data_IF_695978152933
#
_entry.id   IF_695978152933
#
_cell.length_a   1.000
_cell.length_b   1.000
_cell.length_c   1.000
_cell.angle_alpha   90.00
_cell.angle_beta   90.00
_cell.angle_gamma   90.00
#
_symmetry.space_group_name_H-M   'P 1'
#
loop_
_entity.id
_entity.type
_entity.pdbx_description
1 polymer ?
#
# COMPACT_ATOMS: atom_id res chain seq x y z
N UNK A 1 -32.11 -4.21 -18.56
CA UNK A 1 -32.92 -3.33 -17.07
C UNK A 1 -31.04 -3.41 -16.68
N UNK A 2 -31.34 -2.31 -15.44
CA UNK A 2 -29.98 -2.16 -14.82
C UNK A 2 -30.61 -3.41 -13.41
N UNK A 3 -29.15 -3.54 -13.03
CA UNK A 3 -29.03 -4.64 -11.92
C UNK A 3 -29.21 -3.76 -10.93
N UNK A 4 -30.19 -3.72 -9.62
CA UNK A 4 -29.79 -3.67 -8.55
C UNK A 4 -28.96 -3.86 -7.59
N UNK A 5 -28.21 -3.49 -6.77
CA UNK A 5 -27.40 -4.27 -5.21
C UNK A 5 -26.94 -3.42 -3.98
N UNK A 6 -26.71 -3.60 -2.96
CA UNK A 6 -26.75 -2.84 -2.01
C UNK A 6 -25.18 -2.31 -2.42
N UNK A 7 -24.29 -2.56 -2.50
CA UNK A 7 -22.66 -1.73 -2.90
C UNK A 7 -22.30 -2.35 -4.28
N UNK A 8 -21.90 -1.04 -4.91
CA UNK A 8 -20.66 -1.40 -5.97
C UNK A 8 -19.29 -1.33 -5.26
N UNK A 9 -18.10 -1.56 -5.74
CA UNK A 9 -16.85 -1.60 -5.22
C UNK A 9 -16.30 -1.40 -6.16
N UNK A 10 -15.84 -0.26 -7.12
CA UNK A 10 -14.77 0.31 -8.51
C UNK A 10 -13.27 0.08 -7.99
N UNK A 11 -12.78 -1.08 -9.15
CA UNK A 11 -11.13 -1.49 -8.53
C UNK A 11 -11.13 -2.67 -8.07
N UNK A 12 -10.40 -3.59 -8.39
CA UNK A 12 -10.32 -4.81 -7.87
C UNK A 12 -8.69 -5.26 -7.29
N UNK A 13 -8.06 -3.91 -6.85
CA UNK A 13 -6.85 -3.84 -6.20
C UNK A 13 -6.82 -3.99 -4.75
N UNK A 14 -6.02 -4.00 -3.90
CA UNK A 14 -6.13 -4.59 -2.61
C UNK A 14 -7.08 -4.01 -1.61
N UNK A 15 -7.15 -2.61 -2.10
CA UNK A 15 -8.07 -1.76 -0.93
C UNK A 15 -9.56 -2.58 -1.29
N UNK A 16 -9.83 -2.18 -2.41
CA UNK A 16 -11.42 -2.83 -3.16
C UNK A 16 -11.85 -4.55 -2.85
N UNK A 17 -10.89 -5.26 -2.85
CA UNK A 17 -11.01 -6.57 -2.37
C UNK A 17 -11.10 -6.77 -0.97
N UNK A 18 -10.39 -5.86 -0.37
CA UNK A 18 -10.81 -5.66 1.36
C UNK A 18 -12.22 -4.91 1.39
N UNK A 19 -12.58 -3.86 1.05
CA UNK A 19 -13.51 -3.80 0.92
C UNK A 19 -15.06 -4.27 0.40
N UNK A 20 -14.94 -5.61 -0.67
CA UNK A 20 -15.79 -6.36 -0.98
C UNK A 20 -15.71 -7.50 0.44
N UNK A 21 -15.03 -8.23 0.82
CA UNK A 21 -15.23 -8.75 1.75
C UNK A 21 -15.39 -8.22 3.67
N UNK A 22 -15.16 -6.80 3.46
CA UNK A 22 -15.69 -6.50 4.68
C UNK A 22 -17.16 -6.19 4.32
N UNK A 23 -17.43 -5.40 3.86
CA UNK A 23 -19.02 -5.37 3.32
C UNK A 23 -20.07 -6.60 2.85
N UNK A 24 -19.51 -7.90 2.24
CA UNK A 24 -20.36 -8.72 2.47
C UNK A 24 -20.09 -9.76 3.37
N UNK A 25 -19.00 -9.46 4.49
CA UNK A 25 -19.03 -10.30 6.03
C UNK A 25 -20.08 -9.53 6.94
N UNK A 26 -20.34 -8.09 6.14
CA UNK A 26 -21.56 -7.67 7.13
C UNK A 26 -22.60 -7.78 6.11
N UNK A 27 -22.98 -8.35 5.18
CA UNK A 27 -24.22 -8.69 4.95
C UNK A 27 -24.91 -8.16 3.56
N UNK A 28 -23.97 -7.29 3.57
CA UNK A 28 -23.86 -6.28 1.51
C UNK A 28 -23.98 -7.26 0.55
N UNK A 29 -25.16 -7.28 -0.64
CA UNK A 29 -25.09 -7.46 -1.58
C UNK A 29 -24.18 -6.58 -2.36
N UNK A 30 -22.94 -7.30 -2.99
CA UNK A 30 -21.37 -6.87 -3.11
C UNK A 30 -21.46 -7.14 -4.58
N UNK A 31 -21.28 -6.34 -5.46
CA UNK A 31 -20.55 -6.37 -7.08
C UNK A 31 -19.30 -5.76 -6.72
N UNK A 32 -17.82 -5.89 -7.22
CA UNK A 32 -16.52 -5.37 -7.71
C UNK A 32 -16.33 -5.90 -9.17
N UNK A 33 -16.52 -4.40 -9.72
CA UNK A 33 -15.72 -4.51 -10.67
C UNK A 33 -14.66 -4.26 -11.21
N UNK A 34 -13.57 -4.98 -11.80
CA UNK A 34 -12.25 -4.71 -12.19
C UNK A 34 -12.07 -4.37 -13.67
N UNK A 35 -11.33 -3.38 -14.26
CA UNK A 35 -10.94 -3.35 -15.11
C UNK A 35 -9.83 -4.61 -16.44
N UNK A 36 -9.17 -4.76 -15.08
CA UNK A 36 -8.49 -5.56 -15.88
C UNK A 36 -8.39 -6.67 -15.40
N UNK A 37 -7.64 -7.85 -15.95
CA UNK A 37 -7.59 -9.29 -15.94
C UNK A 37 -7.26 -9.77 -14.41
N UNK A 38 -7.55 -11.02 -14.02
CA UNK A 38 -7.03 -10.95 -12.47
C UNK A 38 -5.60 -11.07 -12.70
N UNK A 39 -4.85 -10.57 -11.32
CA UNK A 39 -3.34 -10.90 -11.05
C UNK A 39 -2.67 -9.50 -12.18
N UNK A 40 -3.50 -9.21 -12.69
CA UNK A 40 -2.59 -8.48 -13.62
C UNK A 40 -1.42 -7.25 -12.85
N UNK A 41 -0.12 -6.14 -13.35
CA UNK A 41 0.13 -5.69 -13.01
C UNK A 41 0.13 -4.07 -13.20
N UNK A 42 -0.96 -3.65 -13.82
CA UNK A 42 -0.92 -2.47 -13.97
C UNK A 42 -1.68 -1.26 -12.94
N UNK A 43 -1.97 -1.64 -11.79
CA UNK A 43 -2.17 -1.15 -10.93
C UNK A 43 -0.64 -1.20 -9.12
N UNK A 44 -0.97 -0.76 -8.16
CA UNK A 44 0.15 -0.60 -7.10
C UNK A 44 -0.04 -1.80 -6.23
N UNK A 45 -0.95 -2.97 -6.36
CA UNK A 45 -1.15 -4.01 -5.85
C UNK A 45 -0.37 -5.23 -6.13
N UNK A 46 -0.28 -4.93 -7.02
CA UNK A 46 1.09 -6.30 -7.55
C UNK A 46 2.34 -6.69 -7.00
N UNK A 47 2.80 -7.97 -6.58
CA UNK A 47 4.11 -8.12 -6.86
C UNK A 47 3.91 -9.13 -5.41
N UNK A 48 4.81 -9.93 -5.00
CA UNK A 48 5.15 -10.95 -4.06
C UNK A 48 4.66 -10.45 -3.02
N UNK A 49 5.68 -9.29 -2.29
CA UNK A 49 5.69 -8.76 -0.85
C UNK A 49 5.76 -7.07 -0.92
N UNK A 50 5.26 -6.90 0.28
CA UNK A 50 4.98 -5.58 1.25
C UNK A 50 5.39 -5.25 2.40
N UNK A 51 6.36 -4.11 2.49
CA UNK A 51 7.07 -3.56 3.74
C UNK A 51 5.76 -3.71 4.57
N UNK A 52 5.53 -4.24 6.09
CA UNK A 52 5.11 -4.34 7.31
C UNK A 52 5.83 -3.54 8.10
N UNK A 53 5.86 -2.29 7.92
CA UNK A 53 6.87 -1.37 9.33
C UNK A 53 5.63 -0.78 9.30
N UNK A 54 5.77 -0.58 11.00
CA UNK A 54 4.49 -0.20 11.91
C UNK A 54 5.00 0.80 12.70
N UNK A 55 6.72 1.43 12.34
CA UNK A 55 7.43 2.66 12.98
C UNK A 55 7.23 3.67 12.30
N UNK A 56 6.02 4.56 12.99
CA UNK A 56 5.62 5.62 11.90
C UNK A 56 6.02 6.57 13.07
N UNK A 57 6.39 8.01 12.91
CA UNK A 57 6.48 9.16 13.54
C UNK A 57 5.43 10.23 13.86
N UNK A 58 4.04 9.65 13.39
CA UNK A 58 2.75 10.02 14.02
C UNK A 58 2.53 8.85 14.48
N UNK A 59 1.77 9.45 15.82
CA UNK A 59 0.99 8.16 16.58
C UNK A 59 -0.17 7.87 16.33
N UNK A 60 -1.15 8.74 15.69
CA UNK A 60 -2.66 8.41 14.86
C UNK A 60 -2.42 6.92 14.17
N UNK A 61 -1.05 7.35 12.93
CA UNK A 61 -0.58 6.31 12.20
C UNK A 61 -0.31 4.87 13.02
N UNK A 62 0.55 4.88 14.07
CA UNK A 62 0.93 3.85 15.03
C UNK A 62 -0.39 3.04 15.46
N UNK A 63 -1.61 3.53 15.44
CA UNK A 63 -2.87 3.30 16.09
C UNK A 63 -3.21 2.59 14.95
N UNK A 64 -3.40 3.40 13.88
CA UNK A 64 -4.04 2.32 12.99
C UNK A 64 -3.17 1.46 12.17
N UNK A 65 -2.16 1.36 12.55
CA UNK A 65 -1.42 -0.27 12.13
C UNK A 65 -1.36 -1.29 12.81
N UNK A 66 -1.82 -1.48 14.44
CA UNK A 66 -2.12 -1.81 15.67
C UNK A 66 -3.26 -2.33 15.01
N UNK A 67 -4.55 -1.68 14.87
CA UNK A 67 -5.96 -2.31 14.38
C UNK A 67 -5.72 -2.99 12.90
N UNK A 68 -4.93 -2.63 12.28
CA UNK A 68 -4.52 -2.98 10.45
C UNK A 68 -4.03 -4.92 10.78
N UNK A 69 -3.26 -5.05 11.96
CA UNK A 69 -2.46 -6.10 12.52
C UNK A 69 -3.23 -7.04 12.75
N UNK A 70 -4.35 -6.71 13.50
CA UNK A 70 -5.65 -6.99 14.68
C UNK A 70 -6.36 -8.23 13.18
N UNK A 71 -6.84 -7.32 12.17
CA UNK A 71 -7.23 -7.41 10.93
C UNK A 71 -6.59 -7.82 10.05
N UNK A 72 -5.09 -7.81 9.62
CA UNK A 72 -4.33 -9.12 9.21
C UNK A 72 -4.42 -10.94 9.65
N UNK A 73 -4.50 -10.73 11.40
CA UNK A 73 -4.31 -11.77 11.64
C UNK A 73 -6.14 -12.26 11.65
N UNK A 74 -6.71 -11.50 11.67
CA UNK A 74 -8.35 -12.30 11.41
C UNK A 74 -8.16 -12.77 9.85
N UNK A 75 -8.12 -11.68 9.01
CA UNK A 75 -7.84 -12.62 7.51
C UNK A 75 -6.90 -14.45 7.65
N UNK A 76 -5.90 -13.86 8.11
CA UNK A 76 -4.82 -15.27 7.87
C UNK A 76 -6.02 -16.29 8.48
N UNK A 77 -6.52 -16.10 9.98
CA UNK A 77 -7.38 -17.35 10.42
C UNK A 77 -8.60 -17.62 9.21
N UNK A 78 -9.53 -16.63 9.05
CA UNK A 78 -10.28 -17.07 7.70
C UNK A 78 -10.28 -17.93 6.62
N UNK A 79 -8.96 -16.97 6.19
CA UNK A 79 -8.46 -17.97 4.96
C UNK A 79 -7.69 -19.03 4.62
N UNK A 80 -7.33 -19.50 6.43
CA UNK A 80 -6.38 -20.67 6.21
C UNK A 80 -4.92 -20.41 5.82
N UNK A 81 -4.31 -19.20 5.60
CA UNK A 81 -3.51 -19.04 4.68
C UNK A 81 -2.15 -17.81 5.70
N UNK A 82 -0.93 -17.89 5.40
CA UNK A 82 -0.08 -17.08 6.57
C UNK A 82 0.45 -16.15 5.54
N UNK A 83 -0.59 -15.17 5.90
CA UNK A 83 -0.08 -13.59 5.08
C UNK A 83 1.07 -12.66 5.35
N UNK A 84 1.67 -12.72 7.12
CA UNK A 84 2.53 -12.14 7.61
C UNK A 84 3.81 -12.56 7.78
N UNK A 85 5.00 -12.60 7.04
CA UNK A 85 6.53 -13.16 7.65
C UNK A 85 7.13 -11.90 8.85
N UNK A 86 6.73 -12.13 9.85
CA UNK A 86 7.56 -11.00 11.48
C UNK A 86 8.96 -11.48 11.39
N UNK A 87 9.33 -10.85 10.30
CA UNK A 87 10.96 -10.89 10.33
C UNK A 87 11.62 -10.02 11.06
N UNK A 88 10.95 -9.02 11.50
CA UNK A 88 11.57 -7.55 11.91
C UNK A 88 11.53 -6.53 10.82
N UNK A 89 11.44 -5.09 11.38
CA UNK A 89 12.01 -4.32 10.27
C UNK A 89 13.18 -3.18 11.37
N UNK A 90 14.17 -3.02 10.29
CA UNK A 90 15.17 -1.88 11.23
C UNK A 90 14.79 -0.97 10.02
N UNK A 91 14.73 0.46 10.68
CA UNK A 91 14.90 1.83 10.47
C UNK A 91 16.26 2.23 11.05
N UNK A 92 16.52 3.11 10.47
CA UNK A 92 18.06 3.84 10.16
C UNK A 92 18.24 4.72 9.25
N UNK A 93 19.41 5.85 9.48
CA UNK A 93 19.57 7.10 9.34
C UNK A 93 19.31 8.03 9.97
N UNK A 94 18.67 8.64 10.35
CA UNK A 94 17.72 9.97 10.71
C UNK A 94 17.83 9.89 12.48
N UNK A 95 18.56 10.33 13.19
CA UNK A 95 18.71 10.08 14.79
C UNK A 95 17.30 10.78 15.19
N UNK A 96 16.96 11.85 14.94
CA UNK A 96 15.77 12.62 15.24
C UNK A 96 14.67 11.78 15.01
N UNK A 97 13.89 11.56 14.07
CA UNK A 97 13.51 10.50 13.43
C UNK A 97 13.15 9.32 14.29
N UNK A 98 14.47 8.83 14.39
CA UNK A 98 14.40 7.24 15.38
C UNK A 98 13.92 7.84 16.60
N UNK A 99 14.63 8.55 17.17
CA UNK A 99 14.24 9.05 18.80
C UNK A 99 12.76 9.15 19.00
N UNK A 100 12.14 10.03 17.69
CA UNK A 100 10.66 10.12 17.77
C UNK A 100 9.89 9.27 17.66
N UNK A 101 10.22 8.10 16.73
CA UNK A 101 9.15 7.09 16.77
C UNK A 101 9.60 6.33 18.12
N UNK A 102 10.51 5.83 19.04
CA UNK A 102 11.00 5.38 19.77
C UNK A 102 10.41 5.56 20.72
N UNK A 103 9.71 7.03 21.00
CA UNK A 103 9.21 7.88 22.19
C UNK A 103 7.37 7.45 21.98
N UNK A 104 7.11 7.05 20.68
CA UNK A 104 5.49 7.22 20.14
C UNK A 104 5.23 5.36 20.69
N UNK A 105 6.48 4.55 20.34
CA UNK A 105 6.39 3.06 20.76
C UNK A 105 6.43 3.18 22.33
N UNK A 106 7.09 3.75 22.88
CA UNK A 106 6.78 3.52 24.04
C UNK A 106 6.12 3.88 24.95
N UNK A 107 5.42 5.15 24.46
CA UNK A 107 3.91 5.85 24.79
C UNK A 107 2.68 4.43 24.46
N UNK A 108 2.91 3.76 23.70
CA UNK A 108 2.17 2.90 22.99
C UNK A 108 2.39 1.48 23.21
N UNK A 109 3.43 1.34 24.20
CA UNK A 109 3.23 -0.59 24.28
C UNK A 109 4.06 -1.29 23.28
N UNK A 110 4.63 -0.50 22.22
CA UNK A 110 4.89 -1.21 21.12
C UNK A 110 6.39 -1.79 21.24
N UNK A 111 6.73 -2.80 21.32
CA UNK A 111 8.22 -3.51 21.54
C UNK A 111 9.27 -2.75 20.69
N UNK A 112 10.43 -2.44 20.60
CA UNK A 112 11.57 -1.91 20.07
C UNK A 112 12.71 -1.65 20.95
N UNK A 113 13.59 -1.82 20.49
CA UNK A 113 15.10 -1.87 20.76
C UNK A 113 16.26 -0.88 19.92
N UNK A 114 16.55 -0.07 20.33
CA UNK A 114 17.93 0.39 19.62
C UNK A 114 18.75 -0.17 19.58
N UNK A 115 19.38 -0.29 18.45
CA UNK A 115 20.97 -1.10 18.28
C UNK A 115 22.10 -0.39 17.94
N UNK A 116 23.19 -0.50 18.44
CA UNK A 116 24.10 0.29 17.77
C UNK A 116 24.65 -0.48 16.24
N UNK A 117 25.36 0.30 15.52
CA UNK A 117 25.52 0.25 14.14
C UNK A 117 26.41 -1.16 14.24
N UNK A 118 27.57 -1.13 15.04
CA UNK A 118 28.42 -2.40 14.73
C UNK A 118 27.79 -3.46 15.69
N UNK A 119 26.65 -3.42 16.66
CA UNK A 119 25.97 -4.84 16.91
C UNK A 119 24.95 -4.99 15.17
N UNK A 120 23.85 -4.30 14.87
CA UNK A 120 23.30 -4.50 13.77
C UNK A 120 23.86 -4.73 12.83
N UNK A 121 25.49 -4.71 12.39
CA UNK A 121 25.86 -4.83 11.28
C UNK A 121 25.92 -6.84 11.82
N UNK A 122 26.85 -7.42 12.69
CA UNK A 122 26.96 -8.28 13.44
C UNK A 122 26.01 -9.26 13.13
N UNK A 123 24.77 -8.73 13.18
CA UNK A 123 23.13 -9.29 13.45
C UNK A 123 22.76 -9.11 11.82
N UNK A 124 22.75 -8.47 11.36
CA UNK A 124 22.07 -8.59 9.97
C UNK A 124 23.54 -8.20 8.57
N UNK A 125 24.22 -8.96 8.60
CA UNK A 125 25.17 -8.81 7.51
C UNK A 125 25.26 -7.92 6.55
N UNK A 126 23.97 -8.69 5.65
CA UNK A 126 23.14 -8.16 4.44
C UNK A 126 22.98 -6.78 4.35
N UNK A 127 23.50 -5.82 5.40
CA UNK A 127 23.19 -4.54 5.44
C UNK A 127 24.11 -3.85 5.66
N UNK A 128 24.69 -2.47 5.68
CA UNK A 128 25.02 -1.47 6.17
C UNK A 128 24.64 -1.01 7.49
N UNK A 129 25.53 -0.06 8.32
CA UNK A 129 24.63 0.66 9.33
C UNK A 129 25.92 1.16 9.44
N UNK A 130 25.50 2.85 9.61
CA UNK A 130 26.59 4.16 9.92
C UNK A 130 25.64 4.95 11.36
N UNK A 131 24.56 4.61 11.69
CA UNK A 131 23.71 5.28 12.74
C UNK A 131 22.86 4.15 13.40
N UNK A 132 22.63 4.60 14.87
CA UNK A 132 21.71 3.59 15.46
C UNK A 132 20.43 3.07 14.65
N UNK A 133 19.99 1.86 14.59
CA UNK A 133 18.96 1.50 14.06
C UNK A 133 18.21 1.52 15.34
N UNK A 134 16.32 1.69 15.06
CA UNK A 134 15.48 1.03 15.72
C UNK A 134 14.87 0.29 15.36
N UNK A 135 15.09 -1.20 15.78
CA UNK A 135 14.61 -2.52 15.57
C UNK A 135 12.96 -2.79 15.85
N UNK A 136 12.26 -3.20 15.37
CA UNK A 136 11.23 -3.23 15.41
C UNK A 136 10.48 -4.86 14.89
N UNK A 137 10.60 -5.64 16.25
CA UNK A 137 10.09 -7.11 15.77
C UNK A 137 8.65 -7.98 15.45
N UNK A 138 8.16 -7.20 16.23
CA UNK A 138 6.42 -6.99 15.69
C UNK A 138 6.27 -6.55 14.12
N UNK A 139 7.13 -6.35 13.85
CA UNK A 139 7.57 -5.49 12.10
C UNK A 139 7.60 -6.66 11.21
N UNK A 140 7.63 -6.79 9.62
CA UNK A 140 8.36 -7.81 9.03
C UNK A 140 8.11 -7.36 7.45
N UNK A 141 7.27 -7.94 6.93
CA UNK A 141 6.58 -8.44 5.30
C UNK A 141 5.29 -9.08 5.06
N UNK A 142 4.46 -8.88 3.89
CA UNK A 142 2.97 -9.16 4.01
C UNK A 142 3.45 -10.07 2.68
N UNK A 143 3.02 -11.01 2.51
CA UNK A 143 2.58 -12.01 1.36
C UNK A 143 2.06 -11.20 0.43
N UNK A 144 2.03 -10.26 0.20
CA UNK A 144 1.05 -9.14 -1.16
C UNK A 144 0.55 -10.32 -2.18
N UNK A 145 0.99 -11.39 -2.31
CA UNK A 145 0.26 -12.25 -3.62
C UNK A 145 -1.01 -13.02 -2.80
N UNK A 146 -0.40 -13.70 -1.68
CA UNK A 146 -1.18 -14.27 -0.81
C UNK A 146 -2.42 -13.59 -0.10
N UNK A 147 -2.39 -12.31 -0.05
CA UNK A 147 -3.50 -11.67 0.61
C UNK A 147 -4.17 -10.99 -0.28
N UNK A 148 -4.07 -10.69 -1.66
CA UNK A 148 -5.00 -10.29 -2.46
C UNK A 148 -6.34 -11.79 -2.74
N UNK A 149 -5.03 -13.00 -2.86
CA UNK A 149 -6.11 -14.45 -3.41
C UNK A 149 -6.78 -14.59 -2.07
N UNK A 150 -6.81 -14.57 -0.74
CA UNK A 150 -7.20 -14.50 0.14
C UNK A 150 -8.15 -13.66 0.39
N UNK A 151 -8.09 -11.95 0.44
CA UNK A 151 -9.45 -11.56 0.28
C UNK A 151 -10.38 -11.86 -0.56
N UNK A 152 -9.95 -12.17 -1.65
CA UNK A 152 -10.84 -12.68 -3.02
C UNK A 152 -11.64 -13.91 -3.19
N UNK A 153 -11.23 -14.65 -2.31
CA UNK A 153 -11.44 -16.21 -1.81
C UNK A 153 -12.43 -15.79 -0.60
N UNK A 154 -11.99 -15.28 0.78
CA UNK A 154 -12.69 -14.91 1.61
C UNK A 154 -14.21 -13.99 1.12
N UNK A 155 -13.88 -12.94 0.50
CA UNK A 155 -15.51 -11.93 -0.44
C UNK A 155 -16.10 -13.22 -1.29
N UNK A 156 -15.60 -13.71 -2.14
CA UNK A 156 -16.57 -14.60 -2.82
C UNK A 156 -16.98 -15.50 -2.02
N UNK A 157 -16.18 -16.18 -0.94
CA UNK A 157 -16.79 -17.29 0.02
C UNK A 157 -18.14 -17.04 0.61
N UNK A 158 -18.34 -15.56 1.04
CA UNK A 158 -19.63 -14.58 2.02
C UNK A 158 -20.83 -14.25 0.64
N UNK A 159 -20.25 -14.57 -0.45
CA UNK A 159 -21.16 -14.50 -1.10
C UNK A 159 -21.02 -12.73 -2.42
N UNK A 160 -20.32 -12.60 -1.88
CA UNK A 160 -19.22 -11.16 -3.07
C UNK A 160 -19.12 -11.50 -4.29
N UNK A 161 -19.73 -10.63 -5.43
CA UNK A 161 -19.44 -11.14 -6.91
C UNK A 161 -18.24 -10.13 -7.09
N UNK A 162 -17.25 -10.68 -8.25
CA UNK A 162 -16.12 -10.16 -8.32
C UNK A 162 -16.23 -10.11 -9.82
N UNK A 163 -15.85 -9.52 -10.19
CA UNK A 163 -15.82 -8.98 -12.06
C UNK A 163 -14.77 -8.34 -12.98
N UNK A 164 -13.84 -9.46 -13.05
CA UNK A 164 -12.77 -9.06 -13.53
C UNK A 164 -12.89 -8.58 -14.99
N UNK A 165 -11.93 -8.14 -15.60
CA UNK A 165 -12.15 -7.52 -17.12
C UNK A 165 -13.63 -6.88 -17.36
N UNK A 166 -14.01 -5.75 -16.46
CA UNK A 166 -15.21 -5.56 -16.36
C UNK A 166 -15.00 -3.75 -16.10
N UNK A 167 -14.48 -2.93 -17.12
CA UNK A 167 -14.23 -1.73 -16.91
C UNK A 167 -15.33 -0.61 -16.47
N UNK A 168 -15.40 -0.39 -15.68
CA UNK A 168 -16.81 1.03 -15.57
C UNK A 168 -16.47 2.00 -16.37
N UNK A 169 -17.06 2.36 -17.33
CA UNK A 169 -17.28 3.82 -18.05
C UNK A 169 -17.58 4.95 -17.52
N UNK A 170 -19.03 5.17 -16.46
CA UNK A 170 -18.98 5.93 -16.26
C UNK A 170 -19.85 5.87 -14.36
N UNK A 171 -19.85 6.85 -13.49
CA UNK A 171 -20.77 6.27 -12.57
C UNK A 171 -21.66 7.82 -12.60
N UNK A 172 -23.12 7.71 -12.33
CA UNK A 172 -23.65 8.75 -12.62
C UNK A 172 -24.60 8.49 -10.83
N UNK A 173 -24.82 9.97 -10.48
CA UNK A 173 -25.16 10.38 -8.99
C UNK A 173 -26.55 10.17 -9.52
N UNK A 174 -27.63 9.82 -8.68
CA UNK A 174 -29.26 10.22 -9.17
C UNK A 174 -29.77 10.15 -7.48
N UNK A 175 -29.67 11.57 -7.17
CA UNK A 175 -29.50 11.95 -5.97
C UNK A 175 -28.50 11.30 -4.75
N UNK A 176 -29.17 12.15 -3.88
CA UNK A 176 -28.25 11.60 -2.57
C UNK A 176 -27.72 10.19 -1.82
N UNK A 177 -28.68 9.32 -1.94
CA UNK A 177 -28.69 7.55 -1.61
C UNK A 177 -28.36 7.14 -2.73
N UNK A 178 -28.41 7.47 -4.05
CA UNK A 178 -28.34 6.57 -5.01
C UNK A 178 -27.10 6.62 -6.43
N UNK A 179 -26.54 5.82 -6.70
CA UNK A 179 -26.08 6.16 -8.19
C UNK A 179 -26.22 5.04 -8.78
N UNK A 180 -25.93 4.97 -10.58
CA UNK A 180 -25.82 4.23 -11.17
C UNK A 180 -24.21 4.24 -11.65
N UNK A 181 -23.72 2.73 -11.51
CA UNK A 181 -22.28 2.65 -12.40
C UNK A 181 -22.94 1.52 -13.64
N UNK A 182 -22.31 2.50 -14.66
CA UNK A 182 -22.13 1.36 -15.98
C UNK A 182 -21.26 0.65 -16.17
N UNK A 183 -21.29 -0.01 -17.34
CA UNK A 183 -20.04 -0.94 -17.83
C UNK A 183 -20.54 -1.12 -19.26
N UNK A 184 -19.61 -1.65 -20.34
CA UNK A 184 -20.41 -1.82 -21.90
C UNK A 184 -21.28 -2.40 -21.55
N UNK A 185 -21.09 -4.14 -20.91
CA UNK A 185 -23.06 -4.98 -20.77
C UNK A 185 -23.35 -5.06 -19.84
N UNK A 186 -23.58 -4.17 -18.95
CA UNK A 186 -24.56 -4.03 -17.80
C UNK A 186 -24.23 -2.41 -17.25
N UNK A 187 -25.56 -2.35 -16.28
CA UNK A 187 -25.42 -1.19 -15.28
C UNK A 187 -26.05 -1.70 -14.27
N UNK A 188 -25.65 -1.25 -12.81
CA UNK A 188 -26.09 -1.57 -11.94
C UNK A 188 -26.64 -0.24 -11.34
N UNK A 189 -27.48 -0.30 -10.57
CA UNK A 189 -28.29 0.86 -9.19
C UNK A 189 -27.77 -0.09 -8.26
N UNK A 190 -27.36 0.85 -6.84
CA UNK A 190 -26.43 0.91 -6.05
C UNK A 190 -26.76 2.21 -4.76
N UNK A 191 -27.43 1.98 -3.35
CA UNK A 191 -27.04 3.10 -2.64
C UNK A 191 -26.37 3.65 -2.21
N UNK A 192 -24.75 2.93 -2.27
CA UNK A 192 -23.42 3.49 -2.02
C UNK A 192 -22.78 2.95 -3.32
N UNK A 193 -21.68 3.68 -4.04
CA UNK A 193 -20.54 3.10 -4.70
C UNK A 193 -19.18 3.34 -3.75
N UNK A 194 -18.47 2.57 -3.75
CA UNK A 194 -17.06 2.41 -3.21
C UNK A 194 -15.90 2.71 -4.68
N UNK A 195 -15.33 4.01 -4.92
CA UNK A 195 -13.98 4.09 -5.75
C UNK A 195 -12.75 3.91 -4.92
N UNK A 196 -12.05 2.55 -5.37
CA UNK A 196 -10.77 2.27 -5.23
C UNK A 196 -9.83 1.91 -6.26
N UNK A 197 -10.08 3.17 -7.18
CA UNK A 197 -9.35 2.69 -8.80
C UNK A 197 -8.46 3.26 -8.31
N UNK A 198 -7.17 3.80 -7.44
CA UNK A 198 -6.02 3.64 -7.39
C UNK A 198 -5.61 4.92 -8.31
N UNK A 199 -4.30 4.77 -9.13
CA UNK A 199 -4.45 5.71 -10.56
C UNK A 199 -4.78 6.22 -11.49
N UNK A 200 -6.39 5.29 -11.00
CA UNK A 200 -7.50 6.02 -12.09
C UNK A 200 -8.40 6.74 -11.73
N UNK A 201 -8.37 7.02 -10.09
CA UNK A 201 -9.63 7.23 -9.39
C UNK A 201 -9.73 8.92 -9.91
N UNK A 202 -8.78 9.90 -9.98
CA UNK A 202 -9.57 10.99 -10.58
C UNK A 202 -10.42 10.93 -11.60
N UNK A 203 -10.00 10.30 -12.45
CA UNK A 203 -10.72 10.30 -14.20
C UNK A 203 -12.20 9.69 -14.07
N UNK A 204 -12.53 8.84 -13.05
CA UNK A 204 -14.05 8.59 -11.98
C UNK A 204 -14.50 9.18 -11.35
N UNK A 205 -13.88 10.06 -10.63
CA UNK A 205 -14.19 10.76 -9.84
C UNK A 205 -14.61 12.45 -9.68
N UNK A 206 -13.58 12.53 -10.63
CA UNK A 206 -13.07 13.80 -10.58
C UNK A 206 -14.42 15.43 -11.15
N UNK A 207 -15.46 14.35 -11.58
CA UNK A 207 -16.68 15.25 -12.43
C UNK A 207 -17.57 15.48 -10.98
N UNK A 208 -17.49 14.33 -9.89
CA UNK A 208 -18.72 13.99 -9.18
C UNK A 208 -18.39 14.62 -8.02
N UNK A 209 -17.12 14.47 -7.01
CA UNK A 209 -16.38 15.26 -6.05
C UNK A 209 -15.69 15.97 -6.03
N UNK A 210 -14.80 17.12 -5.56
CA UNK A 210 -13.64 17.42 -5.31
C UNK A 210 -12.91 17.20 -4.71
N UNK A 211 -11.64 16.19 -5.23
CA UNK A 211 -10.57 15.48 -4.82
C UNK A 211 -9.30 16.35 -4.69
N UNK A 212 -8.81 16.48 -3.33
CA UNK A 212 -7.31 16.94 -3.14
C UNK A 212 -6.50 16.59 -4.50
N UNK A 213 -5.46 17.27 -4.56
CA UNK A 213 -4.93 16.89 -5.47
C UNK A 213 -3.84 15.62 -5.40
N UNK A 214 -4.03 14.99 -6.81
CA UNK A 214 -3.37 13.12 -6.50
C UNK A 214 -2.65 13.69 -7.60
N UNK A 215 -1.43 12.91 -7.53
CA UNK A 215 -0.06 12.61 -7.87
C UNK A 215 0.30 11.41 -8.20
N UNK A 216 0.15 10.72 -9.65
CA UNK A 216 0.40 9.51 -9.71
C UNK A 216 1.81 9.60 -10.21
N UNK A 217 2.89 9.15 -9.80
CA UNK A 217 4.46 8.60 -10.61
C UNK A 217 4.22 6.85 -10.59
N UNK A 218 5.26 7.15 -11.29
CA UNK A 218 5.74 5.48 -12.00
C UNK A 218 7.21 5.41 -10.81
N UNK A 219 7.27 4.24 -9.89
CA UNK A 219 8.08 3.58 -8.80
C UNK A 219 8.67 2.64 -9.61
N UNK A 220 10.13 2.91 -8.90
CA UNK A 220 11.57 2.00 -9.97
C UNK A 220 11.79 1.04 -8.94
N UNK A 221 11.17 0.20 -8.27
CA UNK A 221 12.03 -0.45 -7.24
C UNK A 221 12.36 -1.55 -8.11
N UNK A 222 13.90 -2.70 -7.45
CA UNK A 222 14.25 -3.75 -8.28
C UNK A 222 14.36 -5.04 -7.05
N UNK A 223 14.50 -6.11 -7.88
CA UNK A 223 14.86 -7.25 -7.19
C UNK A 223 16.45 -7.14 -7.16
N UNK A 224 17.33 -7.77 -6.47
CA UNK A 224 18.55 -8.06 -6.00
C UNK A 224 18.86 -9.38 -5.79
N UNK A 225 19.57 -10.25 -6.29
CA UNK A 225 20.22 -11.47 -5.79
C UNK A 225 20.87 -11.72 -4.33
N UNK A 226 20.71 -12.11 -3.69
CA UNK A 226 21.12 -12.04 -2.29
C UNK A 226 22.69 -13.04 -2.73
N UNK A 227 23.75 -12.93 -1.83
CA UNK A 227 24.93 -13.00 -2.21
C UNK A 227 25.45 -14.48 -0.90
N UNK A 228 24.48 -14.53 0.04
CA UNK A 228 24.67 -15.37 1.04
C UNK A 228 23.27 -15.78 1.96
N UNK A 229 22.61 -16.83 1.12
CA UNK A 229 21.41 -17.51 1.48
C UNK A 229 20.67 -17.75 3.05
N UNK A 230 21.91 -17.98 3.54
CA UNK A 230 22.31 -17.86 5.68
C UNK A 230 21.80 -17.05 6.01
N UNK A 231 22.52 -15.67 5.35
CA UNK A 231 21.77 -13.92 5.99
C UNK A 231 20.39 -14.06 6.24
N UNK A 232 20.60 -13.32 7.31
CA UNK A 232 19.44 -12.90 7.98
C UNK A 232 18.76 -11.62 7.52
N UNK A 233 17.57 -11.31 7.13
CA UNK A 233 17.12 -10.47 6.14
C UNK A 233 15.98 -9.41 6.99
N UNK A 234 15.83 -8.66 7.83
CA UNK A 234 14.97 -8.00 8.24
C UNK A 234 14.23 -7.43 6.99
N UNK A 235 13.05 -6.71 7.36
CA UNK A 235 12.61 -5.81 6.45
C UNK A 235 13.41 -4.39 6.83
N UNK A 236 13.71 -3.49 5.59
CA UNK A 236 14.91 -2.50 6.31
C UNK A 236 14.16 -0.78 5.25
N UNK A 237 14.33 0.29 6.18
CA UNK A 237 13.73 1.22 5.81
C UNK A 237 14.94 2.52 6.57
N UNK A 238 15.98 3.26 5.18
CA UNK A 238 16.77 3.81 5.22
C UNK A 238 16.89 5.27 4.88
N UNK A 239 16.56 5.75 5.97
CA UNK A 239 16.65 7.52 5.64
C UNK A 239 17.66 8.64 5.61
N UNK A 240 18.00 9.40 4.29
CA UNK A 240 19.18 10.13 4.53
C UNK A 240 18.92 11.76 5.46
N UNK A 241 20.21 11.57 5.56
CA UNK A 241 20.87 12.94 6.33
C UNK A 241 20.23 14.00 5.73
N UNK A 242 18.83 14.92 6.34
CA UNK A 242 18.40 16.14 4.95
C UNK A 242 19.88 17.45 5.13
N UNK A 243 20.45 17.43 6.17
CA UNK A 243 21.54 18.29 5.76
C UNK A 243 22.82 17.61 5.10
N UNK A 244 22.79 16.57 4.63
CA UNK A 244 23.59 16.61 3.09
C UNK A 244 24.76 15.41 3.47
N UNK A 245 25.62 15.16 3.98
CA UNK A 245 26.77 14.96 3.64
C UNK A 245 26.99 14.06 1.89
N UNK A 246 27.64 12.75 2.07
CA UNK A 246 28.13 12.16 0.90
C UNK A 246 26.83 12.09 0.04
N UNK A 247 25.22 11.81 0.14
CA UNK A 247 24.36 11.51 -0.26
C UNK A 247 23.72 12.52 -0.75
N UNK A 248 24.22 13.63 -1.32
CA UNK A 248 23.39 14.40 -2.67
C UNK A 248 23.18 13.55 -4.14
N UNK A 249 23.54 12.27 -4.15
CA UNK A 249 22.92 11.55 -5.14
C UNK A 249 22.07 10.60 -4.75
N UNK A 250 21.16 10.70 -3.87
CA UNK A 250 19.91 9.95 -3.34
C UNK A 250 18.47 10.70 -3.53
N UNK A 251 17.95 9.73 -4.51
CA UNK A 251 16.71 10.51 -4.59
C UNK A 251 15.99 10.73 -3.20
N UNK A 252 16.05 9.92 -2.68
CA UNK A 252 15.10 9.72 -1.22
C UNK A 252 15.14 8.77 -0.48
N UNK A 253 14.09 8.60 0.57
CA UNK A 253 14.10 7.27 1.70
C UNK A 253 13.92 5.93 0.43
N UNK A 254 15.14 5.01 1.31
CA UNK A 254 15.27 3.56 0.57
C UNK A 254 14.32 2.69 1.43
N UNK A 255 13.40 2.21 1.12
CA UNK A 255 13.16 0.91 1.90
C UNK A 255 12.97 -0.36 1.26
N UNK A 256 12.98 -1.85 1.76
CA UNK A 256 14.14 -2.77 1.45
C UNK A 256 13.01 -4.36 2.23
N UNK A 257 12.84 -5.26 1.52
CA UNK A 257 12.80 -6.26 2.09
C UNK A 257 13.44 -8.04 1.34
N UNK A 258 13.91 -9.00 2.02
CA UNK A 258 13.56 -10.05 0.97
C UNK A 258 12.74 -10.74 0.55
N UNK A 259 12.18 -10.80 -0.95
CA UNK A 259 11.82 -11.57 -1.50
C UNK A 259 11.69 -12.64 -1.63
N UNK A 260 11.16 -13.99 -1.23
CA UNK A 260 11.68 -15.34 -1.29
C UNK A 260 11.50 -15.62 -2.53
N UNK A 261 12.70 -16.34 -2.79
CA UNK A 261 12.28 -17.23 -4.23
C UNK A 261 12.89 -15.77 -5.65
N UNK A 262 12.73 -14.41 -5.11
CA UNK A 262 12.81 -13.47 -6.33
C UNK A 262 14.36 -12.40 -5.44
N UNK A 263 14.72 -12.54 -4.51
CA UNK A 263 15.89 -11.53 -4.14
C UNK A 263 15.58 -10.53 -3.09
N UNK A 264 16.27 -9.43 -2.88
CA UNK A 264 16.00 -8.50 -1.99
C UNK A 264 15.23 -7.06 -2.54
N UNK A 265 14.51 -7.23 -2.19
CA UNK A 265 13.71 -5.67 -3.04
C UNK A 265 13.94 -4.47 -2.77
N UNK A 266 14.64 -3.50 -3.05
CA UNK A 266 14.57 -2.77 -2.72
C UNK A 266 14.43 -1.12 -3.61
N UNK A 267 14.29 -0.08 -3.04
CA UNK A 267 13.32 1.18 -4.06
C UNK A 267 13.54 2.03 -3.17
N UNK A 268 13.64 3.04 -4.23
CA UNK A 268 13.47 4.38 -3.63
C UNK A 268 11.91 4.97 -3.22
N UNK A 269 11.61 5.83 -2.29
CA UNK A 269 10.26 5.88 -1.79
C UNK A 269 9.65 6.98 -2.01
N UNK A 270 8.97 7.58 -3.16
CA UNK A 270 8.21 8.83 -3.06
C UNK A 270 8.71 9.36 -4.63
N UNK A 271 9.69 9.03 -5.21
CA UNK A 271 10.41 9.64 -6.43
C UNK A 271 10.42 9.64 -7.88
N UNK A 272 9.82 8.58 -8.46
CA UNK A 272 9.54 8.39 -8.95
C UNK A 272 8.50 9.19 -10.59
N UNK A 273 9.06 9.66 -11.52
CA UNK A 273 8.84 10.08 -12.68
C UNK A 273 7.06 10.54 -12.75
N UNK A 274 6.28 11.55 -12.29
CA UNK A 274 5.07 12.14 -12.71
C UNK A 274 4.65 11.24 -14.08
N UNK A 275 3.42 10.62 -13.86
CA UNK A 275 3.46 9.99 -14.92
C UNK A 275 1.60 9.53 -15.70
N UNK A 276 1.07 9.29 -16.51
CA UNK A 276 -0.32 8.70 -16.71
C UNK A 276 -0.01 7.47 -16.34
N UNK A 277 -1.02 6.71 -15.66
CA UNK A 277 -1.43 5.39 -15.88
C UNK A 277 -1.90 4.79 -17.07
N UNK A 278 -2.58 5.07 -18.25
CA UNK A 278 -2.69 4.17 -19.06
C UNK A 278 -1.71 4.48 -20.38
N UNK A 279 -0.73 5.45 -19.98
CA UNK A 279 0.54 5.58 -21.10
C UNK A 279 1.79 5.52 -19.95
N UNK A 280 2.11 4.68 -18.97
CA UNK A 280 2.89 4.40 -18.33
C UNK A 280 4.00 3.69 -19.09
N UNK A 281 5.45 3.99 -19.02
CA UNK A 281 6.16 3.54 -19.92
C UNK A 281 6.70 2.16 -19.09
N UNK A 282 6.50 1.39 -18.39
CA UNK A 282 7.06 0.36 -17.23
C UNK A 282 8.56 -0.17 -17.70
N UNK A 283 9.42 1.17 -17.78
CA UNK A 283 10.55 0.88 -17.89
C UNK A 283 11.31 1.85 -16.69
N UNK A 284 12.02 1.20 -15.90
CA UNK A 284 13.00 2.62 -15.07
C UNK A 284 13.84 3.92 -15.60
N UNK A 285 13.66 4.59 -14.90
CA UNK A 285 14.59 5.70 -15.32
C UNK A 285 15.72 5.59 -15.39
N UNK A 286 16.77 5.66 -16.46
CA UNK A 286 17.93 5.24 -16.11
C UNK A 286 19.05 5.99 -15.31
N UNK A 287 19.28 6.70 -15.05
CA UNK A 287 19.85 7.83 -14.31
C UNK A 287 19.29 7.35 -12.49
N UNK A 288 18.67 7.44 -12.37
CA UNK A 288 17.63 7.24 -10.94
C UNK A 288 17.91 5.44 -10.52
N UNK A 289 18.08 4.50 -11.82
CA UNK A 289 18.23 3.17 -11.86
C UNK A 289 19.51 2.94 -11.09
N UNK A 290 20.33 3.36 -11.75
CA UNK A 290 21.57 3.81 -11.97
C UNK A 290 22.33 4.00 -10.00
N UNK A 291 21.61 5.02 -9.54
CA UNK A 291 21.82 5.19 -8.36
C UNK A 291 21.24 4.56 -7.42
N UNK A 292 20.16 3.70 -7.92
CA UNK A 292 19.25 2.59 -6.80
C UNK A 292 20.63 1.26 -6.99
N UNK A 293 21.13 0.66 -7.90
CA UNK A 293 22.13 0.19 -7.88
C UNK A 293 23.40 0.22 -7.11
N UNK A 294 24.14 1.62 -7.13
CA UNK A 294 25.42 2.69 -6.56
C UNK A 294 24.32 2.18 -5.06
N UNK A 295 23.21 2.32 -4.50
CA UNK A 295 23.01 2.12 -3.00
C UNK A 295 22.91 1.00 -3.13
N UNK A 296 22.90 -0.34 -3.70
CA UNK A 296 22.66 -1.58 -3.32
C UNK A 296 24.16 -2.00 -2.57
N UNK A 297 25.49 -1.58 -3.68
CA UNK A 297 26.77 -1.26 -3.58
C UNK A 297 27.57 -1.03 -2.62
N UNK A 298 26.86 -0.02 -2.09
CA UNK A 298 27.05 0.41 -0.68
C UNK A 298 26.47 0.34 0.30
N UNK A 299 25.32 -0.10 0.26
CA UNK A 299 24.46 -0.21 1.40
C UNK A 299 23.78 -1.68 1.77
N UNK A 300 24.24 -2.63 0.63
CA UNK A 300 23.59 -3.75 0.94
C UNK A 300 24.43 -4.89 0.43
N UNK A 301 25.60 -4.70 1.51
CA UNK A 301 27.06 -6.10 1.17
C UNK A 301 26.24 -7.45 1.00
N UNK A 302 25.25 -7.70 1.41
CA UNK A 302 24.58 -9.02 0.96
C UNK A 302 23.91 -9.42 -0.32
N UNK A 303 23.94 -8.67 -1.34
CA UNK A 303 23.36 -8.44 -2.51
C UNK A 303 24.24 -8.84 -3.46
N UNK A 304 23.65 -8.78 -4.90
CA UNK A 304 24.76 -8.65 -6.40
C UNK A 304 24.12 -7.39 -7.14
N UNK A 305 24.92 -6.25 -7.04
CA UNK A 305 23.88 -5.07 -7.15
C UNK A 305 23.78 -5.17 -8.69
N UNK A 306 24.80 -6.01 -9.58
CA UNK A 306 24.69 -5.97 -11.01
C UNK A 306 23.31 -7.22 -11.00
N UNK A 307 22.90 -7.68 -10.79
CA UNK A 307 21.82 -8.49 -10.71
C UNK A 307 20.23 -7.82 -10.53
N UNK A 308 20.33 -6.58 -10.63
CA UNK A 308 19.20 -5.49 -11.07
C UNK A 308 18.15 -6.06 -11.74
N UNK A 309 16.95 -6.48 -11.07
CA UNK A 309 15.56 -6.79 -11.68
C UNK A 309 14.48 -5.90 -11.56
N UNK A 310 14.40 -5.11 -12.53
CA UNK A 310 13.43 -3.77 -12.51
C UNK A 310 12.29 -4.00 -12.72
N UNK A 311 11.18 -3.56 -11.59
CA UNK A 311 10.23 -3.40 -11.22
C UNK A 311 9.41 -2.20 -11.55
N UNK A 312 8.16 -1.88 -12.03
CA UNK A 312 7.65 -0.89 -12.41
C UNK A 312 5.88 -1.15 -11.69
N UNK A 313 5.58 0.29 -10.55
CA UNK A 313 5.00 0.04 -9.55
C UNK A 313 4.56 2.02 -9.35
N UNK A 314 3.34 2.12 -9.12
CA UNK A 314 2.29 3.67 -9.34
C UNK A 314 2.39 3.63 -7.90
N UNK A 315 2.59 5.21 -7.33
CA UNK A 315 2.00 5.61 -6.52
C UNK A 315 0.89 6.48 -6.92
N UNK A 316 -0.04 6.72 -6.03
CA UNK A 316 -0.88 8.07 -6.38
C UNK A 316 -0.83 8.59 -4.55
N UNK A 317 -0.35 9.92 -4.65
CA UNK A 317 -0.27 10.53 -3.80
C UNK A 317 -0.92 11.83 -3.56
N UNK A 318 -1.30 11.95 -2.06
CA UNK A 318 -1.74 13.52 -1.75
C UNK A 318 -0.29 14.16 -1.24
N UNK A 319 -0.85 15.32 -0.69
CA UNK A 319 0.48 16.58 -0.77
C UNK A 319 0.73 16.45 0.44
N UNK A 320 -0.20 15.83 1.51
CA UNK A 320 -0.06 15.67 2.81
C UNK A 320 0.18 14.13 3.31
N UNK A 321 0.35 13.30 2.35
CA UNK A 321 0.63 11.76 2.33
C UNK A 321 -0.45 10.94 2.87
N UNK A 322 -1.61 11.61 3.97
CA UNK A 322 -2.68 11.05 4.15
C UNK A 322 -3.51 10.66 3.17
N UNK A 323 -4.33 9.48 3.50
CA UNK A 323 -5.06 8.77 2.62
C UNK A 323 -6.42 10.02 2.36
N UNK A 324 -6.95 9.48 1.57
CA UNK A 324 -8.78 10.19 1.43
C UNK A 324 -9.48 9.07 1.00
N UNK A 325 -10.06 8.90 2.30
CA UNK A 325 -11.21 8.38 2.77
C UNK A 325 -12.31 8.64 3.05
N UNK A 326 -13.33 8.88 2.33
CA UNK A 326 -14.89 10.07 2.85
C UNK A 326 -15.48 9.90 2.04
N UNK A 327 -16.70 10.62 1.76
CA UNK A 327 -17.77 10.28 0.84
C UNK A 327 -19.15 11.62 0.93
N UNK A 328 -19.29 11.20 -0.13
CA UNK A 328 -19.85 12.68 -1.14
C UNK A 328 -21.21 12.19 -1.27
N UNK A 329 -22.53 12.37 -0.92
CA UNK A 329 -23.70 11.81 -1.95
C UNK A 329 -23.43 9.84 -1.49
N UNK A 330 -24.21 9.19 -2.26
CA UNK A 330 -23.90 7.82 -2.42
C UNK A 330 -22.23 7.33 -2.96
N UNK A 331 -21.57 8.13 -3.33
CA UNK A 331 -19.84 8.29 -3.55
C UNK A 331 -19.21 8.20 -2.47
N UNK A 332 -18.54 6.87 -2.19
CA UNK A 332 -17.39 6.76 -0.96
C UNK A 332 -16.16 6.64 -2.05
N UNK A 333 -15.06 7.28 -1.92
CA UNK A 333 -14.08 7.48 -2.51
C UNK A 333 -12.63 6.73 -0.99
N UNK A 334 -11.63 5.77 -1.42
CA UNK A 334 -10.25 5.18 -0.94
C UNK A 334 -9.64 5.48 -2.13
N UNK A 335 -8.69 6.29 -1.68
CA UNK A 335 -7.69 6.88 -2.58
C UNK A 335 -6.29 7.06 -2.15
N UNK A 336 -5.14 7.74 -2.71
CA UNK A 336 -4.20 8.99 -2.27
C UNK A 336 -3.30 8.12 -1.09
N UNK A 337 -3.15 7.01 -0.92
CA UNK A 337 -2.54 6.03 -0.11
C UNK A 337 -0.77 6.12 -0.19
N UNK A 338 -0.40 6.67 -0.86
CA UNK A 338 0.76 7.56 -1.01
C UNK A 338 2.11 6.91 -1.00
N UNK A 339 1.62 5.50 -1.16
CA UNK A 339 2.67 4.83 -1.21
C UNK A 339 3.02 3.78 0.14
N UNK A 340 2.55 4.18 1.14
CA UNK A 340 2.29 3.45 2.25
C UNK A 340 1.20 2.52 2.86
N UNK A 341 -0.21 2.29 1.74
CA UNK A 341 -1.25 1.99 2.44
C UNK A 341 -1.32 0.44 2.45
N UNK A 342 -0.75 -0.12 1.53
CA UNK A 342 -0.96 -1.38 1.95
C UNK A 342 -0.97 -2.75 2.75
N UNK A 343 -0.16 -1.66 4.07
CA UNK A 343 -0.09 -2.62 5.18
C UNK A 343 -1.58 -2.35 6.05
N UNK A 344 -2.15 -1.28 6.12
CA UNK A 344 -3.69 -0.57 6.35
C UNK A 344 -4.46 -1.72 5.15
N UNK A 345 -4.14 -2.16 4.48
CA UNK A 345 -5.28 -3.02 3.51
C UNK A 345 -7.07 -3.12 4.32
N UNK A 346 -6.48 -4.24 5.35
CA UNK A 346 -8.10 -5.06 5.74
C UNK A 346 -8.47 -3.64 6.89
N UNK A 347 -7.75 -2.41 7.36
CA UNK A 347 -8.41 -1.44 7.93
C UNK A 347 -9.16 -0.75 7.05
N UNK A 348 -8.45 -0.48 6.10
CA UNK A 348 -9.26 0.74 4.97
C UNK A 348 -10.42 0.31 4.28
N UNK A 349 -10.26 -1.55 3.92
CA UNK A 349 -11.44 -1.98 3.41
C UNK A 349 -12.54 -1.89 4.95
N UNK A 350 -12.62 -2.22 6.27
CA UNK A 350 -13.16 -1.97 7.15
C UNK A 350 -14.19 -0.38 7.49
N UNK A 351 -13.29 0.67 7.09
CA UNK A 351 -12.97 2.15 7.45
C UNK A 351 -14.08 2.84 6.38
N UNK A 352 -13.75 1.86 4.70
CA UNK A 352 -14.67 2.56 3.84
C UNK A 352 -15.85 1.92 3.94
N UNK A 353 -16.17 0.25 4.66
CA UNK A 353 -17.43 0.27 4.53
C UNK A 353 -18.60 1.10 5.83
N UNK A 354 -17.47 1.34 6.82
CA UNK A 354 -18.34 2.31 7.84
C UNK A 354 -18.56 3.77 7.09
N UNK A 355 -17.95 3.86 6.14
CA UNK A 355 -18.48 5.11 5.67
C UNK A 355 -19.68 4.81 4.68
N UNK A 356 -19.82 3.58 4.16
CA UNK A 356 -21.06 3.02 3.41
C UNK A 356 -22.06 3.17 4.39
N UNK A 357 -22.02 2.99 5.54
CA UNK A 357 -23.48 2.58 7.19
C UNK A 357 -23.19 4.06 7.56
N UNK A 358 -22.92 4.89 7.26
CA UNK A 358 -23.01 6.11 7.68
C UNK A 358 -22.07 6.31 9.34
N UNK A 359 -21.46 5.49 9.13
CA UNK A 359 -19.76 5.93 10.45
C UNK A 359 -18.79 7.07 10.01
N UNK A 360 -18.14 6.59 10.94
CA UNK A 360 -16.87 7.66 10.79
C UNK A 360 -15.70 7.15 10.58
N UNK A 361 -14.54 7.94 10.27
CA UNK A 361 -13.38 7.66 9.84
C UNK A 361 -12.25 8.72 10.06
N UNK A 362 -11.06 8.15 10.51
CA UNK A 362 -10.27 9.78 11.01
C UNK A 362 -10.72 10.81 10.07
N UNK A 363 -10.52 12.45 10.98
CA UNK A 363 -10.92 13.60 10.45
C UNK A 363 -9.49 13.79 9.37
N UNK A 364 -8.63 13.27 9.29
CA UNK A 364 -7.47 13.84 8.42
C UNK A 364 -7.44 13.19 7.08
N UNK A 365 -8.52 12.19 6.75
CA UNK A 365 -8.97 11.42 6.08
C UNK A 365 -10.03 11.70 5.21
N UNK A 366 -10.87 12.97 5.44
CA UNK A 366 -11.51 13.27 4.88
C UNK A 366 -11.46 14.49 4.39
N UNK A 367 -11.23 14.51 2.65
CA UNK A 367 -10.66 15.32 1.94
C UNK A 367 -11.47 15.45 0.79
N UNK A 368 -12.52 14.74 0.66
CA UNK A 368 -13.62 15.60 -0.14
C UNK A 368 -14.66 16.56 -0.50
N UNK A 369 -14.63 17.09 -1.41
CA UNK A 369 -15.64 18.24 -1.04
C UNK A 369 -16.72 17.71 -2.30
N UNK A 370 -18.20 18.83 -1.69
CA UNK A 370 -18.64 18.53 -2.70
C UNK A 370 -18.18 19.64 -4.01
N UNK A 371 -18.99 18.26 -5.48
CA UNK A 371 -18.72 19.43 -6.84
C UNK A 371 -19.02 20.85 -7.18
#
# INVERSE_FOLDING_TARGET
MARTVDLVVVGGGAMGLATAWQAAIRGHDVVLLERFERGHHHGASHGSTRNLNIAYDDGEYVDLVARARTLWDELALVSDTPLLDLVGVVNHGRPDMLRRMRELHAERGVDSEVVTPGDAGRRWTGLRFETDVLWVPDSGRIRAADALAAFERVATGVGAEIRWSTPVERIEIEGDDRARVVTADEEYLAPRVVVTAGAWTERLVGGLARLPRLVVTQEQPAHFRVTDDDAVWPGFNHRPDPDGGDDAWWYGPVYGMLTPGEGVKAGWHRTGPVTDPDARSYRPEPVQFEALRRYAREWLPGVDAETADPISCTYTSTDTEDFVLDRVGPLVVGAGFSGHGFKFTPLVGELLVDLVEDGEVPARFRQLGSA
#
